data_IF_702301366166
#
_entry.id   IF_702301366166
#
_cell.length_a   1.000
_cell.length_b   1.000
_cell.length_c   1.000
_cell.angle_alpha   90.00
_cell.angle_beta   90.00
_cell.angle_gamma   90.00
#
_symmetry.space_group_name_H-M   'P 1'
#
loop_
_entity.id
_entity.type
_entity.pdbx_description
1 polymer ?
#
# COMPACT_ATOMS: atom_id res chain seq x y z
N UNK A 1 -41.23 0.69 -10.56
CA UNK A 1 -40.29 -0.35 -11.74
C UNK A 1 -38.73 0.64 -11.73
N UNK A 2 -37.93 0.04 -11.43
CA UNK A 2 -36.74 -0.21 -11.89
C UNK A 2 -36.00 -0.90 -11.22
N UNK A 3 -35.58 -1.79 -11.79
CA UNK A 3 -35.04 -3.57 -11.99
C UNK A 3 -33.11 -3.02 -11.73
N UNK A 4 -32.51 -3.46 -11.24
CA UNK A 4 -31.21 -3.81 -10.77
C UNK A 4 -31.22 -4.74 -10.71
N UNK A 5 -31.03 -5.30 -12.18
CA UNK A 5 -30.39 -6.43 -12.31
C UNK A 5 -29.09 -6.84 -11.99
N UNK A 6 -28.48 -7.27 -11.09
CA UNK A 6 -27.44 -8.21 -10.64
C UNK A 6 -27.32 -9.65 -10.72
N UNK A 7 -27.24 -10.09 -12.04
CA UNK A 7 -27.25 -11.62 -12.72
C UNK A 7 -26.67 -11.90 -11.65
N UNK A 8 -27.51 -12.96 -10.80
CA UNK A 8 -27.45 -14.21 -9.97
C UNK A 8 -27.15 -14.91 -10.38
N UNK A 9 -26.29 -15.13 -10.88
CA UNK A 9 -25.49 -16.38 -12.26
C UNK A 9 -25.00 -17.10 -10.81
N UNK A 10 -25.59 -18.28 -10.43
CA UNK A 10 -25.62 -19.59 -10.10
C UNK A 10 -25.56 -19.50 -8.82
N UNK A 11 -26.30 -18.61 -7.81
CA UNK A 11 -26.73 -19.40 -6.88
C UNK A 11 -28.25 -19.86 -6.69
N UNK A 12 -28.12 -21.00 -6.95
CA UNK A 12 -28.97 -22.19 -7.17
C UNK A 12 -29.39 -22.28 -5.64
N UNK A 13 -30.90 -22.74 -5.16
CA UNK A 13 -31.16 -22.88 -3.99
C UNK A 13 -30.79 -24.03 -3.37
N UNK A 14 -29.19 -24.73 -3.30
CA UNK A 14 -28.87 -24.97 -2.54
C UNK A 14 -29.01 -25.03 -1.33
N UNK A 15 -29.77 -25.87 0.20
CA UNK A 15 -29.47 -26.22 1.04
C UNK A 15 -27.89 -25.51 2.00
N UNK A 16 -28.05 -24.27 2.36
CA UNK A 16 -26.81 -23.83 3.17
C UNK A 16 -26.30 -24.51 4.13
N UNK A 17 -26.35 -25.74 4.33
CA UNK A 17 -26.03 -26.37 5.58
C UNK A 17 -25.00 -26.61 5.81
N UNK A 18 -24.09 -25.75 6.80
CA UNK A 18 -22.87 -25.64 6.83
C UNK A 18 -22.14 -26.91 7.16
N UNK A 19 -20.81 -26.90 6.76
CA UNK A 19 -20.08 -28.29 7.24
C UNK A 19 -20.23 -28.68 8.42
N UNK A 20 -20.13 -28.00 9.26
CA UNK A 20 -19.76 -28.29 10.75
C UNK A 20 -21.52 -29.06 11.05
N UNK A 21 -22.50 -28.53 10.45
CA UNK A 21 -24.22 -29.42 10.39
C UNK A 21 -23.95 -30.47 9.70
N UNK A 22 -23.30 -30.74 8.45
CA UNK A 22 -23.48 -31.53 7.64
C UNK A 22 -22.44 -33.03 8.47
N UNK A 23 -21.88 -32.79 9.76
CA UNK A 23 -20.56 -33.61 9.95
C UNK A 23 -19.25 -34.09 8.91
N UNK A 24 -19.49 -32.84 8.27
CA UNK A 24 -17.90 -32.67 7.44
C UNK A 24 -16.85 -32.41 7.41
N UNK A 25 -15.97 -33.21 7.63
CA UNK A 25 -14.47 -33.07 7.86
C UNK A 25 -14.22 -31.38 7.81
N UNK A 26 -13.03 -30.55 8.42
CA UNK A 26 -12.99 -29.28 8.66
C UNK A 26 -11.75 -29.17 6.71
N UNK A 27 -12.04 -27.88 6.23
CA UNK A 27 -11.07 -27.65 4.99
C UNK A 27 -9.58 -28.18 5.23
N UNK A 28 -8.91 -28.79 4.51
CA UNK A 28 -7.87 -28.91 4.77
C UNK A 28 -7.05 -27.41 4.20
N UNK A 29 -7.31 -26.45 5.31
CA UNK A 29 -6.49 -25.44 4.88
C UNK A 29 -4.98 -25.28 5.56
N UNK A 30 -3.68 -24.87 4.42
CA UNK A 30 -1.91 -24.59 4.48
C UNK A 30 -2.21 -24.70 6.35
N UNK A 31 -1.17 -25.45 6.56
CA UNK A 31 -0.44 -25.37 7.97
C UNK A 31 -0.13 -23.82 8.46
N UNK A 32 -0.26 -23.82 9.45
CA UNK A 32 0.11 -22.29 10.32
C UNK A 32 1.45 -21.76 9.82
N UNK A 33 2.83 -22.88 10.21
CA UNK A 33 4.03 -22.75 10.05
C UNK A 33 4.09 -22.71 8.23
N UNK A 34 3.18 -23.24 7.46
CA UNK A 34 3.37 -23.21 6.05
C UNK A 34 3.04 -21.58 5.60
N UNK A 35 1.87 -21.17 6.41
CA UNK A 35 1.94 -19.40 5.85
C UNK A 35 2.65 -18.87 6.56
N UNK A 36 3.28 -19.24 7.49
CA UNK A 36 4.51 -18.14 8.68
C UNK A 36 6.09 -17.62 7.53
N UNK A 37 6.26 -19.37 6.84
CA UNK A 37 7.18 -19.41 5.83
C UNK A 37 7.13 -18.50 4.93
N UNK A 38 5.91 -18.77 4.41
CA UNK A 38 5.92 -17.77 3.15
C UNK A 38 5.51 -16.39 3.26
N UNK A 39 5.15 -16.05 4.61
CA UNK A 39 5.10 -14.20 4.72
C UNK A 39 6.29 -13.80 5.24
N UNK A 40 7.24 -14.61 6.08
CA UNK A 40 8.64 -14.32 6.22
C UNK A 40 9.51 -14.26 4.31
N UNK A 41 9.35 -15.08 3.67
CA UNK A 41 9.50 -15.35 2.25
C UNK A 41 9.18 -14.04 1.54
N UNK A 42 8.15 -13.35 1.39
CA UNK A 42 7.23 -12.34 0.84
C UNK A 42 7.66 -11.06 1.64
N UNK A 43 8.02 -11.13 2.88
CA UNK A 43 8.84 -9.83 3.44
C UNK A 43 10.58 -9.44 3.65
N UNK A 44 10.93 -10.34 3.09
CA UNK A 44 12.29 -10.80 2.74
C UNK A 44 12.49 -10.33 1.37
N UNK A 45 11.47 -10.82 0.32
CA UNK A 45 11.49 -9.80 -0.68
C UNK A 45 11.38 -8.56 -1.26
N UNK A 46 10.32 -8.18 -0.16
CA UNK A 46 10.17 -6.98 0.05
C UNK A 46 11.50 -5.98 0.25
N UNK A 47 11.66 -6.28 1.13
CA UNK A 47 13.15 -5.50 1.73
C UNK A 47 14.26 -5.57 0.41
N UNK A 48 14.43 -6.69 0.01
CA UNK A 48 15.27 -6.71 -1.07
C UNK A 48 14.49 -5.60 -2.21
N UNK A 49 13.63 -5.85 -2.70
CA UNK A 49 12.95 -4.80 -3.04
C UNK A 49 12.64 -2.97 -2.72
N UNK A 50 13.23 -3.15 -1.46
CA UNK A 50 13.40 -1.60 -1.38
C UNK A 50 15.10 -0.96 -1.11
N UNK A 51 15.31 -2.49 -1.21
CA UNK A 51 17.05 -2.13 -0.93
C UNK A 51 17.54 -1.44 -2.17
N UNK A 52 16.92 -2.06 -3.28
CA UNK A 52 17.60 -1.85 -4.75
C UNK A 52 16.85 -0.79 -5.45
N UNK A 53 15.89 -0.05 -4.67
CA UNK A 53 15.09 1.20 -4.71
C UNK A 53 16.26 2.46 -4.08
N UNK A 54 16.22 1.91 -2.98
CA UNK A 54 17.49 2.88 -1.68
C UNK A 54 18.89 3.13 -2.60
N UNK A 55 19.01 2.40 -3.27
CA UNK A 55 20.45 1.81 -4.31
C UNK A 55 20.26 2.85 -5.19
N UNK A 56 19.25 3.09 -6.24
CA UNK A 56 18.86 3.80 -7.42
C UNK A 56 18.88 5.18 -6.62
N UNK A 57 18.08 5.10 -5.24
CA UNK A 57 17.84 6.75 -4.98
C UNK A 57 19.09 7.16 -4.38
N UNK A 58 19.91 6.69 -3.90
CA UNK A 58 21.55 7.23 -3.66
C UNK A 58 22.30 7.48 -4.80
N UNK A 59 22.11 6.66 -5.63
CA UNK A 59 22.89 7.10 -7.14
C UNK A 59 22.17 8.22 -7.69
N UNK A 60 20.88 8.44 -7.82
CA UNK A 60 20.36 9.92 -7.93
C UNK A 60 20.62 10.63 -7.48
N UNK A 61 20.28 10.49 -5.82
CA UNK A 61 20.92 11.78 -4.95
C UNK A 61 22.33 12.01 -5.02
N UNK A 62 23.22 11.34 -5.35
CA UNK A 62 24.60 11.10 -5.56
C UNK A 62 24.99 12.00 -7.28
N UNK A 63 23.94 11.66 -7.99
CA UNK A 63 23.70 12.79 -9.25
C UNK A 63 23.22 14.19 -9.34
N UNK A 64 22.98 14.64 -7.98
CA UNK A 64 22.61 15.55 -7.51
C UNK A 64 23.27 16.41 -6.02
N UNK A 65 24.56 17.00 -6.49
CA UNK A 65 24.84 17.34 -5.50
C UNK A 65 25.37 19.03 -5.68
N UNK A 66 25.04 19.64 -6.48
CA UNK A 66 24.92 21.23 -6.69
C UNK A 66 24.28 22.08 -6.54
N UNK A 67 22.65 21.83 -6.10
CA UNK A 67 22.05 23.27 -6.32
C UNK A 67 20.74 23.06 -5.52
N UNK A 68 21.07 22.03 -4.23
CA UNK A 68 19.88 22.08 -3.58
C UNK A 68 20.00 22.78 -1.99
N UNK A 69 21.54 23.21 -1.85
CA UNK A 69 20.99 23.62 -0.43
C UNK A 69 20.54 25.49 -0.53
N UNK A 70 21.39 26.00 -1.62
CA UNK A 70 20.63 27.22 -2.03
C UNK A 70 19.13 27.34 -2.65
N UNK A 71 19.10 26.95 -3.64
CA UNK A 71 17.52 26.66 -3.51
C UNK A 71 16.32 26.18 -2.58
N UNK A 72 16.94 25.45 -2.02
CA UNK A 72 16.13 25.36 -0.47
C UNK A 72 16.06 26.51 0.58
N UNK A 73 17.07 27.47 0.55
CA UNK A 73 17.09 28.23 1.71
C UNK A 73 16.15 29.38 0.53
N UNK A 74 16.74 29.79 -0.52
CA UNK A 74 15.47 30.76 -1.47
C UNK A 74 14.20 30.33 -1.38
N UNK A 75 14.02 29.38 -1.36
CA UNK A 75 12.69 28.46 -1.19
C UNK A 75 11.60 29.00 0.26
N UNK A 76 12.66 28.45 1.13
CA UNK A 76 12.10 29.03 2.60
C UNK A 76 11.80 30.60 2.84
N UNK A 77 12.89 30.89 2.50
CA UNK A 77 12.40 32.41 2.68
C UNK A 77 11.69 33.71 1.65
N UNK A 78 11.50 32.69 0.78
CA UNK A 78 10.32 33.08 -0.04
C UNK A 78 8.71 33.01 0.54
N UNK A 79 8.59 31.32 1.00
CA UNK A 79 7.56 31.28 1.61
C UNK A 79 7.82 31.59 2.77
N UNK A 80 8.12 31.74 3.68
CA UNK A 80 7.95 33.00 4.74
C UNK A 80 7.72 34.78 4.74
N UNK A 81 8.14 35.31 3.66
CA UNK A 81 7.96 36.52 2.92
C UNK A 81 6.68 36.38 2.25
N UNK A 82 6.01 35.53 1.81
CA UNK A 82 4.71 35.28 1.48
C UNK A 82 3.05 34.87 2.39
N UNK A 83 3.54 34.49 3.24
CA UNK A 83 3.25 34.12 4.96
C UNK A 83 2.87 35.30 5.12
N UNK A 84 4.11 36.48 5.40
CA UNK A 84 4.35 37.51 6.39
C UNK A 84 3.17 38.94 5.39
N UNK A 85 3.39 39.17 4.46
CA UNK A 85 2.24 39.53 2.88
C UNK A 85 1.17 39.31 3.28
N UNK A 86 1.12 38.09 3.46
CA UNK A 86 -0.49 37.50 3.79
C UNK A 86 -1.22 38.09 5.18
N UNK A 87 -0.44 37.85 6.12
CA UNK A 87 -1.06 37.79 7.58
C UNK A 87 -1.13 39.52 7.83
N UNK A 88 -0.47 40.35 7.14
CA UNK A 88 -1.03 42.21 7.12
C UNK A 88 -1.87 42.74 6.46
N UNK A 89 -2.56 42.26 5.62
CA UNK A 89 -3.40 42.88 4.54
C UNK A 89 -4.90 42.42 5.16
N UNK A 90 -4.99 41.82 6.51
CA UNK A 90 -6.01 42.01 6.95
C UNK A 90 -6.44 43.63 8.03
#
# INVERSE_FOLDING_TARGET
MQEGEREEAGRGSASRASRRVQGLPPEETKSLDEVKREARKATAAKRKAAEEKKKLAAAEEQSSPGLDVQDAQYFWTTVETKIRRTTWSA
#
